data_IF_245038919463
#
_entry.id   IF_245038919463
#
_cell.length_a   1.000
_cell.length_b   1.000
_cell.length_c   1.000
_cell.angle_alpha   90.00
_cell.angle_beta   90.00
_cell.angle_gamma   90.00
#
_symmetry.space_group_name_H-M   'P 1'
#
loop_
_entity.id
_entity.type
_entity.pdbx_description
1 polymer ?
#
# COMPACT_ATOMS: atom_id res chain seq x y z
N UNK A 1 -17.71 -0.70 -8.42
CA UNK A 1 -16.72 -2.21 -7.74
C UNK A 1 -16.60 -1.27 -6.29
N UNK A 2 -16.92 -1.83 -4.85
CA UNK A 2 -16.33 -1.11 -3.83
C UNK A 2 -15.21 -0.82 -3.28
N UNK A 3 -14.57 0.47 -3.00
CA UNK A 3 -13.19 0.83 -3.07
C UNK A 3 -12.80 0.51 -1.88
N UNK A 4 -13.60 -0.36 -0.64
CA UNK A 4 -12.97 -1.02 0.67
C UNK A 4 -12.28 -2.33 -0.19
N UNK A 5 -13.32 -3.17 -0.97
CA UNK A 5 -13.09 -4.21 -1.41
C UNK A 5 -12.15 -4.29 -2.39
N UNK A 6 -11.60 -3.40 -3.22
CA UNK A 6 -10.17 -3.12 -3.80
C UNK A 6 -8.82 -2.80 -3.18
N UNK A 7 -9.34 -1.74 -2.29
CA UNK A 7 -8.17 -1.56 -1.20
C UNK A 7 -7.71 -2.79 -0.68
N UNK A 8 -8.97 -4.02 0.12
CA UNK A 8 -8.74 -5.36 0.54
C UNK A 8 -7.26 -5.98 -0.35
N UNK A 9 -7.89 -5.97 -1.47
CA UNK A 9 -7.27 -7.01 -2.60
C UNK A 9 -5.98 -6.62 -3.06
N UNK A 10 -5.83 -5.58 -3.52
CA UNK A 10 -4.49 -4.47 -3.44
C UNK A 10 -3.80 -4.75 -2.81
N UNK A 11 -4.05 -4.51 -1.06
CA UNK A 11 -3.05 -4.50 -0.11
C UNK A 11 -2.63 -6.33 0.04
N UNK A 12 -3.22 -6.88 0.01
CA UNK A 12 -3.08 -8.49 0.07
C UNK A 12 -2.22 -8.74 -1.06
N UNK A 13 -1.96 -8.06 -2.43
CA UNK A 13 -1.21 -8.23 -3.65
C UNK A 13 0.11 -7.35 -3.07
N UNK A 14 -0.14 -6.63 -2.32
CA UNK A 14 1.35 -5.88 -1.55
C UNK A 14 2.02 -6.81 -0.77
N UNK A 15 1.29 -7.22 -0.01
CA UNK A 15 1.95 -8.48 1.03
C UNK A 15 2.42 -9.58 0.12
N UNK A 16 1.76 -10.14 -0.77
CA UNK A 16 2.58 -10.91 -1.35
C UNK A 16 4.00 -10.68 -1.94
N UNK A 17 4.14 -9.93 -2.61
CA UNK A 17 5.18 -8.89 -3.21
C UNK A 17 5.93 -8.81 -2.59
N UNK A 18 5.81 -8.27 -0.94
CA UNK A 18 7.05 -8.13 -0.02
C UNK A 18 7.35 -9.14 0.70
N UNK A 19 6.32 -10.06 0.58
CA UNK A 19 7.18 -11.56 0.79
C UNK A 19 8.03 -12.36 0.22
N UNK A 20 7.66 -12.04 -1.27
CA UNK A 20 8.48 -12.41 -2.87
C UNK A 20 10.00 -11.91 -2.71
N UNK A 21 9.94 -10.54 -2.24
CA UNK A 21 11.06 -9.51 -2.25
C UNK A 21 12.04 -10.13 -1.59
N UNK A 22 12.00 -10.97 -0.22
CA UNK A 22 12.92 -12.06 0.23
C UNK A 22 13.81 -12.46 -0.38
N UNK A 23 13.40 -13.36 -1.90
CA UNK A 23 14.05 -13.56 -2.83
C UNK A 23 14.98 -12.36 -3.35
N UNK A 24 16.02 -12.11 -3.19
CA UNK A 24 16.42 -11.07 -3.67
C UNK A 24 16.78 -10.34 -4.90
N UNK A 25 16.61 -11.31 -5.72
CA UNK A 25 17.22 -11.27 -7.25
C UNK A 25 16.79 -11.35 -8.03
N UNK A 26 14.74 -10.45 -7.62
CA UNK A 26 14.21 -10.43 -9.16
C UNK A 26 13.04 -9.10 -9.53
N UNK A 27 13.87 -8.32 -10.12
CA UNK A 27 13.50 -6.54 -10.04
C UNK A 27 12.20 -6.82 -10.50
N UNK A 28 11.64 -7.90 -11.30
CA UNK A 28 10.09 -7.72 -11.35
C UNK A 28 8.61 -7.62 -10.79
N UNK A 29 9.59 -8.09 -9.10
CA UNK A 29 8.50 -7.81 -7.72
C UNK A 29 8.57 -6.16 -7.64
N UNK A 30 9.69 -5.34 -7.31
CA UNK A 30 9.91 -3.83 -7.47
C UNK A 30 8.93 -3.36 -8.17
N UNK A 31 8.93 -3.88 -9.46
CA UNK A 31 8.03 -3.48 -10.21
C UNK A 31 6.81 -3.37 -10.52
N UNK A 32 6.01 -4.68 -9.81
CA UNK A 32 5.26 -4.88 -9.48
C UNK A 32 4.51 -4.07 -8.32
N UNK A 33 5.22 -4.26 -6.84
CA UNK A 33 5.08 -3.42 -6.17
C UNK A 33 4.83 -2.11 -6.18
N UNK A 34 5.68 -1.44 -7.10
CA UNK A 34 5.23 0.05 -7.43
C UNK A 34 4.22 0.09 -8.46
N UNK A 35 3.49 -0.59 -9.16
CA UNK A 35 2.11 -0.78 -9.72
C UNK A 35 1.19 -0.74 -9.09
N UNK A 36 1.16 -1.65 -8.02
CA UNK A 36 0.33 -1.90 -7.18
C UNK A 36 0.23 -0.74 -6.46
N UNK A 37 1.28 -0.09 -5.95
CA UNK A 37 1.22 1.34 -4.99
C UNK A 37 0.55 2.28 -5.73
N UNK A 38 0.90 2.49 -6.91
CA UNK A 38 0.08 3.55 -7.70
C UNK A 38 -1.48 3.60 -7.94
N UNK A 39 -1.88 1.88 -8.39
CA UNK A 39 -3.04 1.95 -8.06
C UNK A 39 -3.75 2.26 -6.81
N UNK A 40 -3.03 2.31 -5.99
CA UNK A 40 -3.38 2.53 -4.15
C UNK A 40 -3.88 3.98 -3.80
N UNK A 41 -2.80 4.37 -4.38
CA UNK A 41 -2.89 6.09 -4.47
C UNK A 41 -4.09 6.47 -5.29
N UNK A 42 -4.26 5.62 -6.71
CA UNK A 42 -5.13 7.06 -7.54
C UNK A 42 -6.64 6.17 -6.87
N UNK A 43 -6.61 5.29 -6.07
CA UNK A 43 -8.03 4.95 -5.45
C UNK A 43 -8.41 5.57 -3.84
N UNK A 44 -7.72 6.08 -3.65
CA UNK A 44 -7.35 6.65 -2.09
C UNK A 44 -6.87 8.12 -3.03
N UNK A 45 -6.88 8.51 -3.86
CA UNK A 45 -6.87 10.11 -4.24
C UNK A 45 -5.71 10.76 -3.98
N UNK A 46 -4.54 10.20 -3.76
CA UNK A 46 -3.54 10.47 -2.68
C UNK A 46 -2.40 11.05 -4.12
N UNK A 47 -2.32 12.73 -3.42
CA UNK A 47 -1.39 12.96 -4.65
C UNK A 47 0.02 13.02 -3.71
N UNK A 48 0.99 12.33 -3.55
CA UNK A 48 1.90 12.21 -3.02
C UNK A 48 2.88 11.83 -3.36
N UNK A 49 4.15 12.35 -3.54
CA UNK A 49 5.37 11.67 -4.56
C UNK A 49 6.32 12.27 -3.42
N UNK A 50 7.72 11.79 -3.84
CA UNK A 50 8.61 12.03 -3.25
C UNK A 50 9.06 11.45 -1.59
N UNK A 51 9.28 11.69 -0.24
CA UNK A 51 10.01 10.90 0.37
C UNK A 51 8.86 10.70 1.30
N UNK A 52 7.81 11.67 0.95
CA UNK A 52 6.49 11.19 2.02
C UNK A 52 5.57 10.42 1.24
N UNK A 53 5.90 10.16 0.24
CA UNK A 53 5.30 8.65 -0.78
C UNK A 53 5.90 7.45 -0.17
N UNK A 54 7.25 7.56 0.41
CA UNK A 54 8.24 6.84 0.39
C UNK A 54 7.56 5.92 1.74
N UNK A 55 7.51 7.23 2.62
CA UNK A 55 7.08 6.53 4.17
C UNK A 55 5.90 6.01 4.03
N UNK A 56 4.81 6.70 3.75
CA UNK A 56 3.35 6.12 3.02
C UNK A 56 3.57 4.19 2.66
N UNK A 57 4.03 4.44 1.59
CA UNK A 57 4.51 3.03 1.29
C UNK A 57 5.20 2.45 2.84
N UNK A 58 6.37 2.51 3.45
CA UNK A 58 7.37 1.54 4.34
C UNK A 58 6.15 1.41 5.46
N UNK A 59 5.30 2.26 5.73
CA UNK A 59 3.94 1.92 6.94
C UNK A 59 3.20 0.85 6.07
N UNK A 60 2.59 1.30 5.12
CA UNK A 60 1.33 0.43 4.65
C UNK A 60 1.81 -1.04 4.90
N UNK A 61 3.59 -1.15 4.13
CA UNK A 61 4.18 -2.73 3.90
C UNK A 61 4.25 -3.39 5.35
N UNK A 62 4.92 -2.37 6.44
CA UNK A 62 5.12 -3.04 7.43
C UNK A 62 3.52 -3.49 8.29
N UNK A 63 2.55 -2.66 7.74
CA UNK A 63 0.89 -3.02 8.69
C UNK A 63 0.47 -4.35 7.77
N UNK A 64 0.91 -4.32 6.60
CA UNK A 64 0.39 -5.83 6.06
C UNK A 64 1.12 -6.81 6.34
N UNK A 65 2.67 -6.59 6.28
CA UNK A 65 3.39 -7.59 6.91
C UNK A 65 2.94 -8.01 8.06
N UNK A 66 2.47 -7.41 9.19
CA UNK A 66 1.84 -7.95 10.40
C UNK A 66 0.70 -8.66 10.47
N UNK A 67 -0.09 -8.71 9.61
CA UNK A 67 -1.41 -8.95 9.19
C UNK A 67 -1.35 -10.76 8.79
N UNK A 68 -1.69 -11.60 9.70
CA UNK A 68 -2.00 -12.75 9.31
C UNK A 68 -2.99 -13.01 7.97
N UNK A 69 -2.40 -13.78 6.95
CA UNK A 69 -3.64 -13.94 6.03
C UNK A 69 -4.79 -14.03 5.91
N UNK A 70 -5.29 -14.56 6.85
CA UNK A 70 -6.76 -14.94 7.06
C UNK A 70 -7.74 -13.75 7.87
N UNK A 71 -7.17 -12.95 8.19
CA UNK A 71 -7.75 -11.87 8.91
C UNK A 71 -8.06 -10.66 8.46
N UNK A 72 -9.14 -10.76 7.07
CA UNK A 72 -10.12 -9.42 6.97
C UNK A 72 -10.05 -8.54 7.62
N UNK A 73 -10.61 -8.41 8.57
CA UNK A 73 -11.01 -7.74 9.68
C UNK A 73 -9.71 -6.87 9.90
N UNK A 74 -8.49 -7.13 10.38
CA UNK A 74 -7.07 -6.71 10.70
C UNK A 74 -6.62 -5.61 9.42
N UNK A 75 -7.21 -5.58 8.27
CA UNK A 75 -6.91 -4.62 7.23
C UNK A 75 -7.94 -3.44 7.00
N UNK A 76 -9.33 -3.07 8.07
CA UNK A 76 -9.98 -2.38 8.02
C UNK A 76 -9.85 -1.25 8.66
N UNK A 77 -8.64 -0.97 9.68
CA UNK A 77 -8.49 0.22 9.98
C UNK A 77 -7.25 0.73 8.91
N UNK A 78 -6.81 -0.13 8.35
CA UNK A 78 -5.83 0.47 7.38
C UNK A 78 -6.31 1.00 6.27
N UNK A 79 -7.72 0.09 5.73
CA UNK A 79 -8.43 0.57 4.72
C UNK A 79 -8.96 2.20 4.50
N UNK A 80 -9.25 2.11 6.00
CA UNK A 80 -9.82 3.70 6.48
C UNK A 80 -9.03 4.62 7.02
N UNK A 81 -8.09 4.24 7.08
CA UNK A 81 -6.50 5.37 7.13
C UNK A 81 -6.69 5.37 6.07
N UNK A 82 -6.64 4.78 4.40
CA UNK A 82 -5.79 4.95 3.43
C UNK A 82 -7.20 6.12 2.75
N UNK A 83 -8.14 5.66 3.02
CA UNK A 83 -9.90 6.70 2.70
C UNK A 83 -9.88 8.12 3.16
N UNK A 84 -9.61 8.11 4.46
CA UNK A 84 -9.79 9.32 4.96
C UNK A 84 -8.82 9.92 5.58
N UNK A 85 -7.73 9.65 5.13
CA UNK A 85 -6.07 9.77 5.87
C UNK A 85 -6.63 11.52 4.83
N UNK A 86 -6.49 12.73 5.28
CA UNK A 86 -5.78 14.29 4.68
C UNK A 86 -4.51 14.41 4.77
N UNK A 87 -3.98 13.03 3.72
CA UNK A 87 -2.52 13.20 3.77
C UNK A 87 -2.44 14.12 2.52
N UNK A 88 -1.73 15.38 3.21
CA UNK A 88 -1.83 16.60 2.40
C UNK A 88 0.37 16.40 2.13
N UNK A 89 0.22 17.00 0.70
CA UNK A 89 1.79 17.10 0.56
C UNK A 89 2.10 19.18 0.78
N UNK A 90 2.93 18.49 1.75
CA UNK A 90 3.79 19.51 2.12
C UNK A 90 4.97 19.76 0.91
N UNK A 91 4.70 20.48 0.01
CA UNK A 91 5.56 20.66 -0.87
C UNK A 91 6.67 21.71 -0.04
N UNK A 92 7.89 21.18 0.18
CA UNK A 92 8.72 22.27 0.51
C UNK A 92 9.49 22.69 -0.69
N UNK A 93 9.29 23.58 -0.97
CA UNK A 93 10.58 24.04 -2.05
C UNK A 93 12.27 23.69 -1.81
#
# INVERSE_FOLDING_TARGET
>A
MDKKKMLFELLMVLKHLDELEVDVDNPRIGVSRDNVWSVIKEICNFQIDGPLNQKILEYVSETVAKIEMNHEDLYEPLIDYLLNSKIEIVEDF
#
